data_IF_727793551304
#
_entry.id   IF_727793551304
#
_cell.length_a   1.000
_cell.length_b   1.000
_cell.length_c   1.000
_cell.angle_alpha   90.00
_cell.angle_beta   90.00
_cell.angle_gamma   90.00
#
_symmetry.space_group_name_H-M   'P 1'
#
loop_
_entity.id
_entity.type
_entity.pdbx_description
1 polymer ?
#
# COMPACT_ATOMS: atom_id res chain seq x y z
N UNK A 1 -16.30 10.68 18.43
CA UNK A 1 -15.73 11.27 18.81
C UNK A 1 -15.25 12.80 17.63
N UNK A 2 -15.59 13.87 17.89
CA UNK A 2 -15.27 14.47 16.43
C UNK A 2 -14.21 14.63 16.18
N UNK A 3 -13.52 14.42 14.80
CA UNK A 3 -12.38 14.42 14.03
C UNK A 3 -11.56 15.81 14.87
N UNK A 4 -10.54 15.67 15.24
CA UNK A 4 -9.85 16.70 15.93
C UNK A 4 -9.27 18.17 14.41
N UNK A 5 -9.36 17.61 13.33
CA UNK A 5 -9.13 18.49 12.34
C UNK A 5 -10.37 19.30 11.94
N UNK A 6 -11.36 19.06 12.09
CA UNK A 6 -12.72 20.31 11.71
C UNK A 6 -13.21 20.17 10.35
N UNK A 7 -13.09 18.75 9.66
CA UNK A 7 -13.74 18.88 8.76
C UNK A 7 -15.00 18.01 8.91
N UNK A 8 -15.81 17.83 10.13
CA UNK A 8 -17.13 17.65 10.49
C UNK A 8 -17.58 15.51 10.49
N UNK A 9 -16.16 14.49 9.49
CA UNK A 9 -16.10 13.92 9.19
C UNK A 9 -16.29 12.86 10.32
N UNK A 10 -17.02 11.59 10.26
CA UNK A 10 -16.34 10.31 11.41
C UNK A 10 -15.67 9.74 10.80
N UNK A 11 -14.41 9.65 11.22
CA UNK A 11 -13.17 8.42 11.15
C UNK A 11 -13.72 7.22 10.63
N UNK A 12 -13.06 6.47 9.52
CA UNK A 12 -13.81 5.16 8.86
C UNK A 12 -13.03 3.84 10.30
N UNK A 13 -12.06 4.82 11.35
CA UNK A 13 -11.97 3.82 12.61
C UNK A 13 -13.20 3.53 13.51
N UNK A 14 -13.62 4.53 13.83
CA UNK A 14 -15.16 4.45 14.45
C UNK A 14 -16.42 4.39 14.16
N UNK A 15 -16.59 3.07 12.46
CA UNK A 15 -17.68 3.19 11.89
C UNK A 15 -17.32 1.58 11.69
N UNK A 16 -18.58 1.14 12.18
CA UNK A 16 -19.04 -0.81 12.08
C UNK A 16 -18.53 -1.07 10.46
N UNK A 17 -18.51 -2.17 10.32
CA UNK A 17 -17.89 -2.83 8.78
C UNK A 17 -18.88 -2.87 8.08
N UNK A 18 -20.53 -2.57 8.31
CA UNK A 18 -21.62 -1.96 7.88
C UNK A 18 -21.66 -0.68 7.08
N UNK A 19 -21.67 0.20 8.38
CA UNK A 19 -21.15 1.54 7.38
C UNK A 19 -20.06 1.85 6.58
N UNK A 20 -19.02 0.76 6.54
CA UNK A 20 -18.16 0.85 6.22
C UNK A 20 -18.37 0.38 4.66
N UNK A 21 -19.50 -0.16 4.03
CA UNK A 21 -19.99 -1.07 3.17
C UNK A 21 -19.71 -2.06 2.95
N UNK A 22 -19.86 -2.78 4.10
CA UNK A 22 -19.12 -4.43 4.17
C UNK A 22 -17.62 -5.31 4.12
N UNK A 23 -17.55 -6.12 4.12
CA UNK A 23 -16.16 -6.55 4.38
C UNK A 23 -15.26 -6.48 2.65
N UNK A 24 -15.84 -6.13 1.80
CA UNK A 24 -15.40 -6.17 0.57
C UNK A 24 -15.19 -4.91 -0.41
N UNK A 25 -15.44 -3.28 0.62
CA UNK A 25 -15.17 -2.09 0.65
C UNK A 25 -14.08 -1.53 0.61
N UNK A 26 -13.45 -0.54 -0.06
CA UNK A 26 -11.63 -0.06 0.57
C UNK A 26 -11.96 0.39 1.60
N UNK A 27 -12.84 0.87 2.63
CA UNK A 27 -12.32 1.16 3.64
C UNK A 27 -12.31 0.15 4.94
N UNK A 28 -13.20 -0.47 4.86
CA UNK A 28 -12.95 -2.00 5.37
C UNK A 28 -11.91 -2.56 5.29
N UNK A 29 -11.62 -3.07 4.41
CA UNK A 29 -9.84 -3.34 3.38
C UNK A 29 -8.84 -2.38 4.35
N UNK A 30 -8.79 -1.15 4.73
CA UNK A 30 -7.70 -0.35 4.59
C UNK A 30 -7.72 -0.04 6.79
N UNK A 31 -9.12 -0.01 7.09
CA UNK A 31 -9.16 -0.27 8.50
C UNK A 31 -8.78 -1.57 9.27
N UNK A 32 -8.87 -2.84 8.52
CA UNK A 32 -8.44 -4.11 9.01
C UNK A 32 -7.01 -3.87 8.66
N UNK A 33 -6.31 -3.52 7.76
CA UNK A 33 -4.69 -3.55 7.28
C UNK A 33 -3.90 -2.53 8.30
N UNK A 34 -4.32 -1.71 8.91
CA UNK A 34 -4.26 -0.74 9.75
C UNK A 34 -4.20 -1.30 10.83
N UNK A 35 -4.84 -2.03 11.21
CA UNK A 35 -5.62 -2.74 12.93
C UNK A 35 -3.85 -3.96 12.95
N UNK A 36 -3.98 -4.51 11.29
CA UNK A 36 -3.30 -5.97 11.45
C UNK A 36 -2.01 -5.22 11.95
N UNK A 37 -1.29 -4.21 10.90
CA UNK A 37 0.01 -3.24 11.29
C UNK A 37 -0.05 -2.42 12.19
N UNK A 38 -0.65 -2.25 13.13
CA UNK A 38 -0.71 -1.74 14.48
C UNK A 38 -0.36 -2.81 15.34
N UNK A 39 -1.07 -3.62 15.41
CA UNK A 39 -0.63 -4.88 16.34
C UNK A 39 0.74 -5.52 15.93
N UNK A 40 1.05 -5.83 14.44
CA UNK A 40 2.67 -6.19 14.39
C UNK A 40 3.55 -4.98 15.07
N UNK A 41 3.20 -4.12 14.66
CA UNK A 41 4.40 -2.84 15.35
C UNK A 41 4.16 -2.95 16.99
N UNK A 42 3.29 -3.05 17.65
CA UNK A 42 3.36 -3.36 19.01
C UNK A 42 3.94 -4.82 19.18
N UNK A 43 3.47 -5.87 18.71
CA UNK A 43 4.60 -7.08 18.74
C UNK A 43 6.10 -6.79 18.78
N UNK A 44 6.64 -5.24 18.23
CA UNK A 44 8.10 -5.18 18.36
C UNK A 44 8.31 -4.74 19.85
N UNK A 45 7.67 -4.10 20.62
CA UNK A 45 8.32 -3.52 21.98
C UNK A 45 7.94 -5.38 23.12
N UNK A 46 7.27 -6.27 22.54
CA UNK A 46 7.22 -7.32 23.46
C UNK A 46 8.47 -8.77 22.89
N UNK A 47 9.17 -8.15 21.55
CA UNK A 47 10.42 -8.85 21.00
C UNK A 47 11.42 -9.04 22.27
N UNK A 48 11.83 -10.41 22.10
CA UNK A 48 12.74 -10.66 23.34
C UNK A 48 14.30 -10.36 23.25
N UNK A 49 14.71 -10.04 21.87
CA UNK A 49 15.68 -10.15 21.25
C UNK A 49 15.87 -9.63 19.94
N UNK A 50 17.26 -9.03 19.62
CA UNK A 50 17.82 -8.54 18.62
C UNK A 50 17.18 -9.28 17.04
N UNK A 51 17.08 -10.69 17.08
CA UNK A 51 17.21 -11.51 16.17
C UNK A 51 15.14 -11.61 15.87
N UNK A 52 14.25 -11.70 16.72
CA UNK A 52 13.29 -11.42 16.90
C UNK A 52 12.47 -9.89 16.60
N UNK A 53 13.31 -8.93 16.87
CA UNK A 53 12.94 -7.26 16.67
C UNK A 53 13.16 -7.53 14.94
N UNK A 54 14.34 -7.54 14.96
CA UNK A 54 14.32 -7.98 12.92
C UNK A 54 13.28 -8.90 12.28
N UNK A 55 12.90 -9.93 13.10
CA UNK A 55 12.22 -10.56 12.09
C UNK A 55 10.83 -9.42 11.80
N UNK A 56 10.55 -8.78 13.38
CA UNK A 56 8.89 -7.86 13.22
C UNK A 56 9.34 -7.04 12.16
N UNK A 57 10.23 -6.10 12.13
CA UNK A 57 10.62 -4.82 11.49
C UNK A 57 10.65 -5.43 9.81
N UNK A 58 11.06 -6.68 9.68
CA UNK A 58 10.99 -6.81 8.41
C UNK A 58 9.56 -7.72 7.91
N UNK A 59 9.00 -7.63 8.64
CA UNK A 59 7.14 -8.33 8.57
C UNK A 59 6.26 -7.08 8.53
N UNK A 60 6.81 -6.05 9.13
CA UNK A 60 6.09 -4.40 9.15
C UNK A 60 6.42 -3.92 7.75
N UNK A 61 7.84 -3.96 7.40
CA UNK A 61 8.39 -3.43 6.37
C UNK A 61 7.28 -4.12 5.25
N UNK A 62 7.55 -5.62 4.61
CA UNK A 62 6.87 -6.23 3.60
C UNK A 62 5.31 -6.06 3.47
N UNK A 63 4.58 -5.17 4.64
CA UNK A 63 3.27 -5.58 4.81
C UNK A 63 3.14 -3.74 4.34
N UNK A 64 3.74 -3.35 4.97
CA UNK A 64 3.48 -1.46 4.67
C UNK A 64 3.94 -1.07 3.14
N UNK A 65 4.70 -1.65 2.88
CA UNK A 65 5.35 -1.35 1.54
C UNK A 65 3.89 -1.82 0.22
N UNK A 66 3.87 -3.28 1.09
CA UNK A 66 2.23 -3.61 -0.27
C UNK A 66 1.51 -2.69 0.10
N UNK A 67 0.80 -2.57 1.33
CA UNK A 67 -0.28 -1.53 1.61
C UNK A 67 0.07 -0.37 0.43
N UNK A 68 0.75 0.46 0.83
CA UNK A 68 1.69 1.71 0.02
C UNK A 68 1.33 1.68 -0.90
N UNK A 69 1.81 0.55 -2.04
CA UNK A 69 2.16 0.33 -3.26
C UNK A 69 0.40 0.05 -4.01
N UNK A 70 -0.48 -0.56 -2.84
CA UNK A 70 -1.99 -0.52 -3.74
C UNK A 70 -2.56 0.26 -3.49
N UNK A 71 -1.83 1.56 -2.41
CA UNK A 71 -2.93 2.75 -2.11
C UNK A 71 -2.68 3.79 -3.55
N UNK A 72 -0.83 4.09 -3.84
CA UNK A 72 -0.52 4.85 -4.97
C UNK A 72 -1.15 4.22 -6.34
N UNK A 73 -1.35 3.11 -6.41
CA UNK A 73 -1.61 2.51 -8.13
C UNK A 73 -3.39 2.42 -7.96
N UNK A 74 -4.32 2.67 -6.94
CA UNK A 74 -5.54 2.24 -6.88
C UNK A 74 -6.38 3.17 -6.14
N UNK A 75 -5.97 3.53 -4.83
CA UNK A 75 -6.70 4.22 -3.98
C UNK A 75 -6.76 5.51 -4.33
N UNK A 76 -5.57 5.91 -3.94
CA UNK A 76 -4.98 7.83 -4.67
C UNK A 76 -5.51 8.23 -6.07
N UNK A 77 -5.08 7.31 -7.55
CA UNK A 77 -6.08 7.43 -8.29
C UNK A 77 -7.45 7.68 -8.43
N UNK A 78 -8.36 6.50 -7.52
CA UNK A 78 -9.60 6.43 -7.33
C UNK A 78 -10.49 8.02 -6.98
N UNK A 79 -9.37 8.00 -6.00
CA UNK A 79 -9.85 9.39 -5.14
C UNK A 79 -9.85 10.76 -5.56
N UNK A 80 -8.36 10.93 -6.68
CA UNK A 80 -7.98 12.08 -7.41
C UNK A 80 -9.15 12.46 -8.44
N UNK A 81 -9.57 10.91 -8.86
CA UNK A 81 -10.82 10.93 -9.79
C UNK A 81 -12.27 11.22 -9.14
N UNK A 82 -12.72 11.16 -8.48
CA UNK A 82 -13.51 11.36 -7.64
C UNK A 82 -13.86 12.97 -6.68
N UNK A 83 -12.50 13.20 -6.50
CA UNK A 83 -12.70 14.09 -5.63
C UNK A 83 -11.57 15.07 -6.04
N UNK A 84 -11.29 15.53 -7.60
CA UNK A 84 -10.81 16.46 -8.38
C UNK A 84 -10.84 17.78 -7.74
N UNK A 85 -9.44 17.86 -7.82
CA UNK A 85 -9.35 19.81 -7.13
C UNK A 85 -8.07 20.06 -6.24
N UNK A 86 -9.13 20.46 -5.30
CA UNK A 86 -8.25 20.75 -4.00
C UNK A 86 -7.43 19.68 -3.23
N UNK A 87 -8.09 18.32 -3.20
CA UNK A 87 -7.47 17.30 -2.39
C UNK A 87 -6.39 16.74 -2.80
N UNK A 88 -5.68 17.06 -3.53
CA UNK A 88 -4.74 16.49 -4.13
C UNK A 88 -3.42 16.94 -3.59
N UNK A 89 -3.21 17.89 -2.67
CA UNK A 89 -2.63 18.16 -1.42
C UNK A 89 -2.16 16.59 -0.66
N UNK A 90 -3.77 16.69 0.08
CA UNK A 90 -3.61 15.02 0.79
C UNK A 90 -2.88 13.88 0.59
N UNK A 91 -3.41 13.40 -0.49
CA UNK A 91 -2.77 12.35 -1.43
C UNK A 91 -0.70 12.32 -1.25
N UNK A 92 -0.78 13.98 -1.49
CA UNK A 92 0.36 13.74 -2.31
C UNK A 92 1.32 14.09 -0.45
N UNK A 93 0.82 14.21 0.73
CA UNK A 93 1.41 14.24 2.03
C UNK A 93 1.42 12.69 2.41
N UNK A 94 0.35 11.69 2.06
CA UNK A 94 0.43 11.03 2.44
C UNK A 94 1.69 9.98 1.55
N UNK A 95 1.80 10.40 0.13
CA UNK A 95 2.77 9.79 -0.80
C UNK A 95 4.03 9.88 -0.11
N UNK A 96 4.26 11.10 0.75
CA UNK A 96 5.32 11.51 1.28
C UNK A 96 6.03 10.84 2.41
N UNK A 97 4.96 10.58 3.21
CA UNK A 97 5.12 9.47 4.56
C UNK A 97 5.76 8.35 3.86
N UNK A 98 4.47 7.61 2.89
CA UNK A 98 5.30 6.40 2.24
C UNK A 98 6.90 6.48 1.96
N UNK A 99 7.16 7.52 1.52
CA UNK A 99 8.72 7.84 1.10
C UNK A 99 9.74 7.90 2.18
N UNK A 100 9.12 8.60 3.17
CA UNK A 100 10.29 8.56 4.42
C UNK A 100 9.98 7.19 5.22
N UNK A 101 8.66 6.07 5.01
CA UNK A 101 8.97 5.24 5.57
C UNK A 101 10.23 3.69 4.73
N UNK A 102 9.68 4.01 3.59
CA UNK A 102 10.36 3.19 2.40
C UNK A 102 12.05 3.60 2.40
N UNK A 103 12.80 4.79 2.55
CA UNK A 103 13.93 5.77 2.81
C UNK A 103 14.19 5.01 4.39
N UNK A 104 13.02 4.87 5.70
CA UNK A 104 13.49 4.31 7.12
C UNK A 104 13.98 2.51 6.42
N UNK A 105 13.14 2.12 6.09
CA UNK A 105 13.01 0.32 5.86
C UNK A 105 14.19 0.35 4.86
N UNK A 106 14.84 0.65 4.12
CA UNK A 106 16.23 0.54 3.50
C UNK A 106 17.25 0.76 4.06
N UNK A 107 17.19 2.00 4.44
CA UNK A 107 18.48 2.03 5.70
C UNK A 107 18.54 0.63 7.17
N UNK A 108 17.47 0.25 7.61
CA UNK A 108 16.78 -1.19 8.19
C UNK A 108 17.66 -1.96 7.75
N UNK A 109 17.37 -2.14 6.10
CA UNK A 109 17.72 -3.62 5.35
C UNK A 109 19.17 -4.05 5.64
N UNK A 110 19.27 -4.99 5.87
CA UNK A 110 21.01 -5.64 6.55
C UNK A 110 21.38 -4.98 7.68
N UNK A 111 20.68 -4.03 8.37
CA UNK A 111 21.37 -3.44 9.72
C UNK A 111 20.89 -4.50 10.75
N UNK A 112 21.88 -4.42 11.89
CA UNK A 112 22.37 -5.34 12.63
C UNK A 112 21.38 -5.08 13.85
N UNK A 113 19.80 -5.72 14.09
CA UNK A 113 19.11 -4.65 15.37
C UNK A 113 19.90 -4.89 16.49
N UNK A 114 20.92 -5.40 16.97
CA UNK A 114 21.26 -4.91 18.40
C UNK A 114 21.96 -3.37 18.20
N UNK A 115 22.49 -2.58 16.69
CA UNK A 115 23.23 -1.70 17.02
C UNK A 115 22.63 -0.56 17.38
N UNK A 116 23.24 0.77 18.05
CA UNK A 116 23.00 1.66 18.57
C UNK A 116 22.57 2.39 17.74
N UNK A 117 20.77 2.44 17.65
CA UNK A 117 20.36 3.71 16.89
C UNK A 117 19.29 3.01 15.74
N UNK A 118 19.31 1.27 16.13
CA UNK A 118 18.59 0.56 15.42
C UNK A 118 16.76 1.00 15.56
N UNK A 119 16.95 1.15 17.27
CA UNK A 119 15.10 1.40 17.49
C UNK A 119 14.93 2.68 17.15
N UNK A 120 15.86 3.53 17.34
CA UNK A 120 15.73 4.85 17.01
C UNK A 120 14.62 5.22 15.52
N UNK A 121 15.48 4.41 14.48
CA UNK A 121 14.54 4.73 12.90
C UNK A 121 13.56 3.61 12.90
N UNK A 122 13.48 2.13 13.75
CA UNK A 122 12.52 1.47 13.69
C UNK A 122 10.99 2.90 14.56
N UNK A 123 11.28 3.04 15.56
CA UNK A 123 10.21 3.88 16.02
C UNK A 123 9.52 5.18 15.45
N UNK A 124 10.61 5.97 14.01
CA UNK A 124 10.11 6.68 13.49
C UNK A 124 9.17 6.21 12.56
N UNK A 125 10.07 5.31 11.96
CA UNK A 125 9.08 4.70 10.63
C UNK A 125 7.93 4.37 11.15
N UNK A 126 7.68 3.62 12.47
CA UNK A 126 6.10 3.10 13.18
C UNK A 126 5.28 4.73 13.41
N UNK A 127 5.93 5.51 13.82
CA UNK A 127 5.52 7.07 13.99
C UNK A 127 4.74 7.16 13.01
N UNK A 128 5.82 7.13 11.29
CA UNK A 128 5.10 7.90 10.50
C UNK A 128 3.69 6.58 9.82
N UNK A 129 4.14 5.83 9.85
CA UNK A 129 3.13 4.43 9.35
C UNK A 129 1.67 4.73 9.94
N UNK A 130 1.87 5.51 11.84
CA UNK A 130 0.66 5.09 12.13
C UNK A 130 0.26 6.83 11.86
N UNK A 131 0.97 7.50 11.97
CA UNK A 131 0.33 8.95 11.21
C UNK A 131 -0.67 8.98 9.82
N UNK A 132 0.04 7.91 8.94
CA UNK A 132 -0.45 8.04 8.09
C UNK A 132 -1.83 7.31 7.66
N UNK A 133 -1.69 6.10 8.72
CA UNK A 133 -3.39 5.42 8.43
C UNK A 133 -3.99 6.09 9.09
N UNK A 134 -4.39 7.49 10.25
CA UNK A 134 -4.96 8.42 10.96
C UNK A 134 -5.21 9.33 9.84
N UNK A 135 -3.86 9.89 9.52
CA UNK A 135 -4.57 10.86 8.03
C UNK A 135 -5.62 10.36 6.77
N UNK A 136 -5.26 8.85 6.64
CA UNK A 136 -6.39 7.88 6.00
C UNK A 136 -7.62 7.66 6.53
N UNK A 137 -7.58 7.16 7.69
CA UNK A 137 -9.05 7.01 8.61
C UNK A 137 -9.41 8.15 8.95
N UNK A 138 -9.59 9.55 9.16
CA UNK A 138 -10.14 10.60 9.40
C UNK A 138 -10.29 11.15 8.42
N UNK A 139 -9.52 11.54 7.28
CA UNK A 139 -9.94 12.68 6.50
C UNK A 139 -9.89 11.83 4.66
N UNK A 140 -9.01 11.07 4.71
CA UNK A 140 -9.22 10.95 2.73
C UNK A 140 -9.99 9.74 3.07
N UNK A 141 -10.49 8.61 3.56
CA UNK A 141 -11.24 7.50 3.11
C UNK A 141 -12.95 8.18 3.79
N UNK A 142 -13.08 9.43 4.72
CA UNK A 142 -14.50 9.45 5.14
C UNK A 142 -14.72 10.48 3.97
N UNK A 143 -14.07 11.15 3.12
CA UNK A 143 -14.26 12.07 1.94
C UNK A 143 -14.64 11.22 0.84
N UNK A 144 -14.06 10.18 0.23
CA UNK A 144 -14.02 8.71 -0.61
C UNK A 144 -15.78 8.26 -0.30
N UNK A 145 -15.94 8.39 1.04
CA UNK A 145 -16.89 7.68 1.32
C UNK A 145 -18.52 8.74 1.25
N UNK A 146 -18.00 9.88 0.98
CA UNK A 146 -19.33 11.02 0.53
C UNK A 146 -19.69 10.55 -0.78
N UNK A 147 -18.72 10.89 -1.63
CA UNK A 147 -18.06 11.06 -2.86
C UNK A 147 -18.88 9.55 -3.80
N UNK A 148 -18.25 8.55 -3.43
CA UNK A 148 -18.92 7.71 -4.55
C UNK A 148 -19.89 6.36 -3.77
N UNK A 149 -20.70 6.09 -4.04
CA UNK A 149 -21.50 4.59 -3.68
C UNK A 149 -21.17 3.71 -3.30
N UNK A 150 -21.29 2.52 -2.81
CA UNK A 150 -20.92 1.30 -1.97
C UNK A 150 -20.41 0.58 -2.93
N UNK A 151 -20.84 0.31 -4.22
CA UNK A 151 -20.25 -0.69 -5.57
C UNK A 151 -18.92 -0.23 -5.61
N UNK A 152 -19.16 1.39 -5.72
CA UNK A 152 -17.88 1.91 -5.93
C UNK A 152 -16.26 1.47 -4.97
N UNK A 153 -16.86 1.56 -3.47
CA UNK A 153 -15.93 1.07 -2.57
C UNK A 153 -15.65 -0.11 -2.78
N UNK A 154 -16.83 -1.21 -2.98
CA UNK A 154 -16.32 -2.79 -3.25
C UNK A 154 -15.36 -2.53 -4.38
N UNK A 155 -15.74 -2.48 -5.77
CA UNK A 155 -14.51 -2.12 -6.78
C UNK A 155 -13.48 -1.78 -6.50
N UNK A 156 -13.05 -0.66 -6.01
CA UNK A 156 -12.12 0.14 -5.77
C UNK A 156 -11.56 -1.07 -4.68
N UNK A 157 -11.84 -1.45 -3.38
CA UNK A 157 -11.47 -2.57 -2.46
C UNK A 157 -11.04 -3.68 -3.15
N UNK A 158 -11.62 -4.38 -4.34
CA UNK A 158 -11.09 -5.41 -5.25
C UNK A 158 -9.78 -5.40 -5.76
N UNK A 159 -9.71 -3.91 -6.68
CA UNK A 159 -8.65 -3.75 -7.24
C UNK A 159 -7.42 -3.57 -6.52
N UNK A 160 -7.76 -2.85 -5.23
CA UNK A 160 -6.64 -2.56 -4.13
C UNK A 160 -6.21 -4.46 -3.58
N UNK A 161 -7.25 -5.09 -3.35
CA UNK A 161 -6.35 -6.29 -2.63
C UNK A 161 -6.19 -7.12 -4.10
N UNK A 162 -6.07 -7.01 -5.29
CA UNK A 162 -5.28 -7.45 -6.79
C UNK A 162 -4.13 -6.92 -6.62
N UNK A 163 -3.98 -5.74 -6.63
CA UNK A 163 -2.64 -4.83 -6.13
C UNK A 163 -1.55 -5.33 -5.60
N UNK A 164 -2.44 -4.91 -4.24
CA UNK A 164 -1.50 -5.35 -2.74
C UNK A 164 -0.66 -6.65 -2.97
N UNK A 165 -1.51 -7.64 -3.10
CA UNK A 165 -0.89 -9.07 -3.57
C UNK A 165 0.32 -9.07 -4.41
N UNK A 166 0.44 -8.23 -5.73
CA UNK A 166 1.07 -8.21 -6.58
C UNK A 166 2.73 -7.50 -6.32
N UNK A 167 2.07 -6.34 -5.05
CA UNK A 167 3.34 -5.28 -4.79
C UNK A 167 4.51 -5.79 -4.71
N UNK A 168 5.75 -5.30 -5.07
CA UNK A 168 7.07 -5.50 -4.27
C UNK A 168 7.12 -5.62 -2.94
N UNK A 169 8.24 -6.39 -2.19
CA UNK A 169 7.99 -7.35 -0.76
C UNK A 169 8.86 -6.55 -0.39
N UNK A 170 10.06 -5.50 -1.30
CA UNK A 170 11.13 -5.01 -0.50
C UNK A 170 11.08 -3.45 -0.52
N UNK A 171 11.91 -2.63 -0.43
CA UNK A 171 12.33 -1.10 -0.46
C UNK A 171 12.99 -0.73 -1.55
N UNK A 172 11.77 0.42 -2.08
CA UNK A 172 12.72 0.70 -3.56
C UNK A 172 12.60 2.39 -3.69
N UNK A 173 12.90 3.17 -2.20
CA UNK A 173 13.05 4.44 -2.88
C UNK A 173 13.29 5.39 -3.58
N UNK A 174 13.68 4.83 -4.69
CA UNK A 174 14.05 5.44 -5.96
C UNK A 174 13.42 5.22 -6.92
N UNK A 175 11.86 4.19 -6.26
CA UNK A 175 10.72 4.70 -7.88
C UNK A 175 10.19 5.54 -7.37
N UNK A 176 9.45 6.26 -8.39
CA UNK A 176 8.15 6.99 -8.29
C UNK A 176 7.28 6.70 -7.51
N UNK A 177 6.62 7.48 -6.97
CA UNK A 177 5.22 7.29 -5.94
C UNK A 177 4.11 7.82 -6.89
N UNK A 178 4.19 7.96 -8.15
CA UNK A 178 3.02 8.41 -8.80
C UNK A 178 2.71 7.79 -10.24
N UNK A 179 1.67 7.32 -10.90
CA UNK A 179 1.40 6.50 -11.89
C UNK A 179 1.90 7.67 -12.99
N UNK A 180 2.45 6.72 -13.91
CA UNK A 180 2.25 5.14 -14.20
C UNK A 180 3.59 5.11 -13.74
N UNK A 181 4.27 5.79 -13.21
CA UNK A 181 5.94 5.37 -13.07
C UNK A 181 6.03 4.22 -11.66
N UNK A 182 5.18 4.35 -10.57
CA UNK A 182 5.32 3.15 -9.70
C UNK A 182 4.66 2.31 -10.29
N UNK A 183 3.61 2.18 -11.15
CA UNK A 183 3.24 0.59 -11.82
C UNK A 183 4.30 -0.08 -12.79
N UNK A 184 4.49 0.98 -13.43
CA UNK A 184 5.75 0.51 -14.71
C UNK A 184 6.92 -0.14 -14.21
N UNK A 185 7.22 0.09 -12.76
CA UNK A 185 8.45 -0.17 -11.96
C UNK A 185 8.34 -1.61 -11.45
N UNK A 186 6.99 -1.20 -10.44
CA UNK A 186 6.50 -2.06 -9.20
C UNK A 186 6.56 -3.33 -9.85
N UNK A 187 6.17 -3.29 -11.46
CA UNK A 187 5.74 -5.04 -11.47
C UNK A 187 6.97 -5.95 -12.08
N UNK A 188 8.20 -5.29 -12.62
CA UNK A 188 9.17 -5.90 -12.71
C UNK A 188 10.16 -6.04 -11.30
N UNK A 189 10.01 -5.07 -10.18
CA UNK A 189 10.68 -5.27 -8.83
C UNK A 189 9.80 -6.17 -8.22
N UNK A 190 8.49 -6.39 -8.27
CA UNK A 190 8.02 -7.33 -7.62
C UNK A 190 8.31 -8.28 -7.33
N UNK A 191 8.32 -9.28 -9.02
CA UNK A 191 8.98 -10.30 -9.64
C UNK A 191 10.35 -10.45 -8.97
N UNK A 192 11.01 -9.89 -9.32
CA UNK A 192 12.60 -9.94 -8.98
C UNK A 192 12.28 -10.02 -7.11
N UNK A 193 11.59 -9.27 -6.75
CA UNK A 193 12.02 -9.57 -4.99
C UNK A 193 11.37 -10.98 -4.72
N UNK A 194 10.24 -11.43 -5.03
CA UNK A 194 9.62 -12.58 -5.00
C UNK A 194 10.86 -13.80 -5.82
N UNK A 195 11.78 -13.53 -6.48
CA UNK A 195 12.49 -14.24 -7.02
C UNK A 195 13.78 -14.60 -6.26
N UNK A 196 14.07 -13.62 -5.62
CA UNK A 196 15.01 -13.07 -4.60
C UNK A 196 14.47 -13.93 -3.12
N UNK A 197 13.17 -13.49 -2.49
CA UNK A 197 12.40 -14.32 -1.62
C UNK A 197 12.28 -15.91 -1.69
N UNK A 198 12.56 -16.91 -2.58
CA UNK A 198 12.45 -17.68 -3.52
C UNK A 198 13.48 -18.73 -3.15
N UNK A 199 14.85 -17.64 -3.97
CA UNK A 199 15.98 -18.15 -3.18
C UNK A 199 16.31 -18.36 -1.70
N UNK A 200 16.22 -17.38 -0.71
CA UNK A 200 16.56 -17.03 0.39
C UNK A 200 15.95 -18.30 1.14
N UNK A 201 14.77 -18.30 0.60
CA UNK A 201 13.58 -19.44 1.16
C UNK A 201 14.25 -20.79 1.47
N UNK A 202 15.49 -21.11 0.60
CA UNK A 202 16.06 -22.66 0.16
C UNK A 202 14.89 -23.82 -0.09
N UNK A 203 15.44 -24.24 -1.35
CA UNK A 203 15.57 -25.65 -2.13
C UNK A 203 13.69 -26.20 -2.66
N UNK A 204 12.76 -26.43 -2.16
CA UNK A 204 11.85 -27.38 -2.38
C UNK A 204 10.50 -26.35 -2.78
N UNK A 205 10.87 -24.84 -1.89
CA UNK A 205 9.37 -23.77 -2.81
C UNK A 205 9.98 -22.87 -3.73
N UNK A 206 11.22 -23.54 -4.65
CA UNK A 206 11.83 -22.63 -6.00
C UNK A 206 11.16 -22.98 -6.94
N UNK A 207 10.08 -23.95 -7.17
CA UNK A 207 9.43 -24.06 -8.40
C UNK A 207 7.80 -23.37 -8.45
N UNK A 208 7.66 -23.45 -7.17
CA UNK A 208 6.22 -22.84 -7.13
C UNK A 208 6.42 -21.83 -7.23
N UNK A 209 6.97 -21.00 -6.49
CA UNK A 209 7.90 -19.32 -6.90
C UNK A 209 7.74 -18.91 -8.08
N UNK A 210 8.76 -19.47 -8.44
CA UNK A 210 9.01 -19.08 -9.81
C UNK A 210 7.94 -19.33 -11.14
N UNK A 211 6.85 -20.60 -10.74
CA UNK A 211 5.78 -20.27 -11.94
C UNK A 211 4.93 -19.29 -11.11
N UNK A 212 4.51 -19.54 -10.24
CA UNK A 212 3.73 -18.26 -9.75
C UNK A 212 4.04 -17.06 -10.28
N UNK A 213 5.56 -16.79 -10.00
CA UNK A 213 5.78 -14.91 -10.55
C UNK A 213 5.83 -15.13 -12.16
N UNK A 214 6.02 -16.20 -12.82
CA UNK A 214 5.63 -16.36 -14.12
C UNK A 214 4.26 -16.16 -15.03
N UNK A 215 3.46 -16.83 -14.09
CA UNK A 215 1.83 -16.20 -14.31
C UNK A 215 1.08 -14.61 -13.90
N UNK A 216 1.64 -14.73 -12.90
CA UNK A 216 1.35 -12.89 -12.57
C UNK A 216 1.62 -12.21 -13.10
N UNK A 217 3.72 -12.10 -13.64
CA UNK A 217 3.96 -11.47 -14.48
C UNK A 217 3.09 -11.42 -15.88
N UNK A 218 2.71 -13.11 -16.30
CA UNK A 218 2.14 -12.92 -17.84
C UNK A 218 0.60 -11.75 -17.68
N UNK A 219 0.07 -12.36 -16.84
CA UNK A 219 -1.48 -11.32 -16.36
C UNK A 219 -1.27 -10.29 -16.61
N UNK A 220 -0.13 -9.77 -15.97
CA UNK A 220 -0.16 -8.35 -15.35
C UNK A 220 0.29 -7.52 -16.38
N UNK A 221 0.96 -8.01 -18.05
CA UNK A 221 1.20 -7.65 -18.88
C UNK A 221 0.19 -7.62 -19.87
N UNK A 222 -1.07 -9.20 -19.94
CA UNK A 222 -1.78 -8.80 -20.83
C UNK A 222 -3.43 -7.75 -20.28
N UNK A 223 -3.05 -7.80 -18.96
CA UNK A 223 -3.91 -5.92 -18.48
C UNK A 223 -3.73 -4.97 -19.46
N UNK A 224 -2.08 -4.66 -18.82
CA UNK A 224 -1.19 -3.42 -19.30
C UNK A 224 -1.13 -3.42 -20.68
N UNK A 225 -1.42 -4.40 -21.72
CA UNK A 225 -2.08 -4.35 -23.30
C UNK A 225 -3.44 -4.34 -23.46
N UNK A 226 -4.32 -4.39 -22.49
CA UNK A 226 -5.47 -4.18 -22.67
C UNK A 226 -5.88 -2.84 -22.51
N UNK A 227 -5.35 -1.85 -21.52
CA UNK A 227 -5.55 -0.88 -20.59
C UNK A 227 -5.10 -0.11 -22.09
N UNK A 228 -3.46 -0.37 -22.68
CA UNK A 228 -2.90 0.67 -23.46
C UNK A 228 -4.18 0.44 -24.81
N UNK A 229 -4.46 -0.37 -25.28
CA UNK A 229 -5.48 -0.90 -26.61
C UNK A 229 -6.90 0.29 -26.27
N UNK A 230 -6.99 -0.03 -25.03
CA UNK A 230 -8.32 1.13 -24.92
C UNK A 230 -8.27 2.58 -24.74
N UNK A 231 -7.05 2.89 -24.13
CA UNK A 231 -6.54 4.49 -24.66
C UNK A 231 -6.20 5.03 -26.09
N UNK A 232 -5.86 3.87 -26.35
CA UNK A 232 -5.54 4.46 -28.07
C UNK A 232 -6.78 4.47 -29.04
N UNK A 233 -8.19 3.43 -28.21
CA UNK A 233 -8.99 3.96 -29.08
C UNK A 233 -10.14 5.10 -28.99
N UNK A 234 -10.07 5.61 -27.48
CA UNK A 234 -11.00 6.51 -27.63
C UNK A 234 -10.13 8.01 -28.38
N UNK A 235 -9.30 8.19 -28.75
CA UNK A 235 -8.88 9.29 -29.33
C UNK A 235 -9.52 9.32 -30.71
N UNK A 236 -10.00 8.81 -31.62
CA UNK A 236 -10.37 8.78 -33.26
C UNK A 236 -11.90 9.04 -32.93
N UNK A 237 -12.56 11.21 -32.46
CA UNK A 237 -12.89 11.72 -32.78
C UNK A 237 -13.53 12.00 -33.90
N UNK A 238 -14.96 12.07 -34.27
CA UNK A 238 -15.24 12.43 -36.10
C UNK A 238 -13.94 13.90 -36.37
N UNK A 239 -13.73 14.17 -37.39
CA UNK A 239 -13.42 15.26 -37.82
C UNK A 239 -14.73 15.47 -38.90
N UNK A 240 -15.25 16.34 -38.26
CA UNK A 240 -16.47 16.94 -39.57
C UNK A 240 -15.81 18.18 -40.00
#
# INVERSE_FOLDING_TARGET
>A
MTNPRGNGLRSVADQSEQERGGPGSILSRQSRDHAELDELMRSYDRATGPAERGRVVAEVGERALRHAFAEETVLFPAYRRFLAGDDDELTRHIEGDHQTVNEALERLQGADPADAGYDEVVRHAFEVIRHDAHDEEDDLLPRLQQAVGVEELRSIGAAWEVQRRLSPTRPHPRVPREPPGNVLAGIPLAVSDRVKDAFDAGGARRGVAVAVVAVAAAGALVVLARAVRRAGRGGAGPRA
#
